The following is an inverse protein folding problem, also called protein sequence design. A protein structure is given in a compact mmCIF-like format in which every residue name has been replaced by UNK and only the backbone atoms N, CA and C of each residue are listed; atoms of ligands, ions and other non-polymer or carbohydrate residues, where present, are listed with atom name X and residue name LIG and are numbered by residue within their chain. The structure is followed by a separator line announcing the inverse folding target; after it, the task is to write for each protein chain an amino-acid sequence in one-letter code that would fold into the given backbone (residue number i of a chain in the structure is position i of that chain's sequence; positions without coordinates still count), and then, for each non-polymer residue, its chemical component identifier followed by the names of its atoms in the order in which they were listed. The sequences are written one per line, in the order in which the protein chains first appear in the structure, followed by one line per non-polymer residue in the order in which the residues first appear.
data_IF_647768614041
#
_entry.id   IF_647768614041
#
_cell.length_a   1.000
_cell.length_b   1.000
_cell.length_c   1.000
_cell.angle_alpha   90.00
_cell.angle_beta   90.00
_cell.angle_gamma   90.00
#
_symmetry.space_group_name_H-M   'P 1'
#
loop_
_entity.id
_entity.type
_entity.pdbx_description
1 polymer ?
#
# COMPACT_ATOMS: atom_id res chain seq x y z
N UNK A 1 59.42 -2.36 -53.48
CA UNK A 1 58.54 -1.13 -52.87
C UNK A 1 56.87 -0.97 -53.59
N UNK A 2 56.13 -1.00 -52.61
CA UNK A 2 54.54 -0.36 -51.94
C UNK A 2 54.13 -0.56 -53.53
N UNK A 3 52.24 -0.68 -53.14
CA UNK A 3 51.80 -0.91 -52.39
C UNK A 3 49.71 -0.59 -53.01
N UNK A 4 49.29 -2.21 -52.60
CA UNK A 4 47.83 -2.59 -51.94
C UNK A 4 47.12 -1.47 -52.53
N UNK A 5 45.46 -1.60 -53.57
CA UNK A 5 44.47 -1.59 -53.00
C UNK A 5 43.75 -2.75 -53.97
N UNK A 6 43.06 -3.60 -53.51
CA UNK A 6 41.95 -3.98 -54.00
C UNK A 6 40.83 -3.64 -53.42
N UNK A 7 40.03 -2.21 -53.09
CA UNK A 7 39.07 -1.52 -52.24
C UNK A 7 37.52 -1.22 -52.79
N UNK A 8 37.27 -2.45 -53.40
CA UNK A 8 35.92 -2.71 -53.65
C UNK A 8 35.18 -4.21 -53.30
N UNK A 9 35.91 -4.53 -51.94
CA UNK A 9 35.02 -5.91 -51.28
C UNK A 9 35.42 -5.02 -49.78
N UNK A 10 34.58 -4.14 -49.34
CA UNK A 10 34.61 -4.08 -48.20
C UNK A 10 33.54 -2.89 -47.42
N UNK A 11 32.51 -2.57 -48.53
CA UNK A 11 31.44 -1.88 -47.79
C UNK A 11 30.07 -2.07 -47.97
N UNK A 12 30.20 -3.86 -47.68
CA UNK A 12 28.92 -4.38 -47.89
C UNK A 12 29.03 -5.32 -46.58
N UNK A 13 30.09 -5.03 -45.67
CA UNK A 13 30.07 -5.76 -44.24
C UNK A 13 29.79 -5.31 -43.34
N UNK A 14 29.46 -3.64 -43.11
CA UNK A 14 28.85 -3.19 -42.05
C UNK A 14 26.99 -3.31 -42.67
N UNK A 15 26.35 -4.48 -42.28
CA UNK A 15 25.30 -4.67 -42.44
C UNK A 15 25.73 -4.88 -40.79
N UNK A 16 25.08 -3.28 -40.68
CA UNK A 16 24.64 -2.94 -38.89
C UNK A 16 24.07 -4.61 -38.43
N UNK A 17 24.47 -5.05 -37.73
CA UNK A 17 24.88 -6.53 -36.50
C UNK A 17 23.81 -5.13 -35.48
N UNK A 18 22.79 -4.65 -35.86
CA UNK A 18 21.72 -4.18 -34.88
C UNK A 18 20.62 -5.59 -34.68
N UNK A 19 20.89 -6.77 -34.13
CA UNK A 19 20.55 -7.68 -33.92
C UNK A 19 20.05 -6.85 -32.49
N UNK A 20 19.13 -6.27 -32.28
CA UNK A 20 18.20 -6.27 -31.05
C UNK A 20 17.86 -7.18 -30.92
N UNK A 21 18.43 -7.79 -29.40
CA UNK A 21 17.72 -8.92 -28.56
C UNK A 21 16.47 -8.78 -28.33
N UNK A 22 15.85 -9.51 -28.23
CA UNK A 22 14.37 -10.22 -28.08
C UNK A 22 13.58 -9.16 -26.94
N UNK A 23 14.49 -9.11 -25.94
CA UNK A 23 14.32 -8.30 -24.50
C UNK A 23 14.25 -6.66 -24.64
N UNK A 24 15.12 -6.55 -25.65
CA UNK A 24 16.38 -4.97 -26.01
C UNK A 24 14.86 -3.99 -25.87
N UNK A 25 14.71 -2.84 -24.97
CA UNK A 25 14.19 -1.77 -24.79
C UNK A 25 12.63 -2.59 -23.83
N UNK A 26 12.60 -3.26 -23.19
CA UNK A 26 11.53 -3.88 -22.71
C UNK A 26 11.67 -3.45 -21.20
N UNK A 27 10.71 -3.49 -20.55
CA UNK A 27 10.81 -3.25 -19.14
C UNK A 27 9.92 -4.77 -18.32
N UNK A 28 10.06 -5.02 -17.52
CA UNK A 28 9.05 -6.47 -16.48
C UNK A 28 9.50 -6.23 -15.28
N UNK A 29 7.98 -6.74 -14.81
CA UNK A 29 7.80 -6.47 -13.15
C UNK A 29 8.09 -8.17 -12.69
N UNK A 30 8.51 -8.22 -11.55
CA UNK A 30 8.52 -10.04 -11.02
C UNK A 30 7.20 -9.27 -10.23
N UNK A 31 5.93 -10.68 -10.57
CA UNK A 31 5.01 -10.32 -10.11
C UNK A 31 4.45 -11.71 -8.70
N UNK A 32 5.33 -12.15 -9.25
CA UNK A 32 5.41 -13.56 -8.08
C UNK A 32 6.52 -14.26 -8.10
N UNK A 33 7.16 -14.63 -6.67
CA UNK A 33 8.37 -15.72 -6.77
C UNK A 33 8.38 -16.35 -5.75
N UNK A 34 8.78 -17.68 -6.46
CA UNK A 34 8.79 -19.02 -5.35
C UNK A 34 10.11 -20.10 -5.04
N UNK A 35 10.29 -20.70 -3.80
CA UNK A 35 12.14 -20.94 -4.00
C UNK A 35 11.62 -22.17 -4.61
N UNK A 36 12.61 -22.50 -4.71
CA UNK A 36 13.07 -24.22 -5.55
C UNK A 36 14.26 -24.34 -4.24
N UNK A 37 13.96 -25.55 -3.90
CA UNK A 37 12.65 -26.75 -3.64
C UNK A 37 11.74 -25.02 -3.30
N UNK A 38 10.23 -25.87 -3.10
CA UNK A 38 9.64 -24.65 -2.65
C UNK A 38 9.43 -24.67 -0.93
N UNK A 39 9.99 -25.20 -0.24
CA UNK A 39 9.90 -25.85 1.16
C UNK A 39 10.98 -24.29 1.53
N UNK A 40 11.95 -23.59 0.98
CA UNK A 40 12.84 -22.60 1.30
C UNK A 40 11.82 -21.42 1.63
N UNK A 41 11.32 -20.98 3.03
CA UNK A 41 10.17 -19.84 2.59
C UNK A 41 10.51 -18.30 2.30
N UNK A 42 11.31 -18.30 1.49
CA UNK A 42 12.40 -17.00 0.73
C UNK A 42 12.25 -16.73 -0.41
N UNK A 43 11.22 -15.90 -1.10
CA UNK A 43 12.09 -15.64 -2.13
C UNK A 43 11.51 -14.59 -2.37
N UNK A 44 12.32 -13.15 -2.16
CA UNK A 44 11.83 -11.81 -1.79
C UNK A 44 12.42 -10.91 -3.28
N UNK A 45 11.85 -11.66 -4.24
CA UNK A 45 11.97 -10.95 -5.73
C UNK A 45 10.83 -10.10 -6.41
N UNK A 46 9.70 -10.45 -5.44
CA UNK A 46 8.42 -9.27 -6.11
C UNK A 46 8.91 -8.35 -5.98
N UNK A 47 8.63 -7.22 -6.94
CA UNK A 47 8.87 -6.10 -7.04
C UNK A 47 10.29 -6.09 -7.44
N UNK A 48 10.74 -6.61 -8.00
CA UNK A 48 12.11 -6.66 -8.69
C UNK A 48 11.54 -6.20 -10.07
N UNK A 49 11.96 -5.42 -11.01
CA UNK A 49 12.07 -4.81 -12.33
C UNK A 49 13.00 -4.54 -12.93
N UNK A 50 13.00 -5.25 -14.29
CA UNK A 50 14.21 -5.28 -15.31
C UNK A 50 13.74 -4.74 -16.43
N UNK A 51 14.37 -3.69 -16.71
CA UNK A 51 14.34 -2.95 -17.65
C UNK A 51 15.61 -3.18 -18.86
N UNK A 52 15.36 -4.12 -19.50
CA UNK A 52 16.34 -4.17 -20.99
C UNK A 52 16.81 -3.31 -21.74
N UNK A 53 17.55 -3.19 -22.14
CA UNK A 53 18.32 -2.01 -23.00
C UNK A 53 19.27 -2.94 -24.05
N UNK A 54 19.82 -2.31 -25.27
CA UNK A 54 20.47 -3.15 -25.86
C UNK A 54 21.57 -4.23 -25.38
N UNK A 55 22.56 -3.59 -24.41
CA UNK A 55 23.35 -4.74 -23.82
C UNK A 55 23.83 -4.71 -22.45
N UNK A 56 22.82 -3.83 -21.99
CA UNK A 56 22.71 -3.44 -20.46
C UNK A 56 20.97 -4.24 -19.68
N UNK A 57 21.13 -4.35 -18.32
CA UNK A 57 19.90 -4.47 -17.73
C UNK A 57 19.93 -3.98 -16.37
N UNK A 58 18.25 -2.73 -16.47
CA UNK A 58 18.58 -1.64 -15.20
C UNK A 58 17.72 -2.81 -14.52
N UNK A 59 18.11 -3.47 -13.16
CA UNK A 59 17.70 -3.60 -12.15
C UNK A 59 17.20 -2.56 -10.97
N UNK A 60 15.87 -2.46 -10.37
CA UNK A 60 15.34 -1.64 -9.43
C UNK A 60 14.29 -2.25 -8.46
N UNK A 61 13.67 -1.80 -7.61
CA UNK A 61 12.49 -2.01 -7.30
C UNK A 61 11.14 -1.36 -6.91
N UNK A 62 9.99 -1.97 -7.23
CA UNK A 62 9.18 -0.96 -7.03
C UNK A 62 8.98 -0.21 -6.23
N UNK A 63 9.02 -0.30 -4.60
CA UNK A 63 9.19 0.73 -3.72
C UNK A 63 10.66 1.88 -3.18
N UNK A 64 11.80 0.94 -4.37
CA UNK A 64 12.83 1.96 -4.07
C UNK A 64 13.28 2.80 -5.92
N UNK A 65 13.90 4.00 -5.29
CA UNK A 65 14.52 4.61 -6.48
C UNK A 65 15.50 4.36 -6.95
N UNK A 66 16.60 3.62 -6.44
CA UNK A 66 17.40 2.90 -6.37
C UNK A 66 17.58 2.33 -7.82
N UNK A 67 18.66 2.07 -9.10
CA UNK A 67 18.71 1.23 -10.00
C UNK A 67 20.12 1.03 -10.01
N UNK A 68 20.60 -0.37 -10.50
CA UNK A 68 22.05 -0.83 -10.98
C UNK A 68 21.77 -1.58 -12.29
N UNK A 69 22.63 -1.04 -13.12
CA UNK A 69 23.17 -1.05 -14.17
C UNK A 69 23.64 -2.14 -14.42
N UNK A 70 23.52 -3.64 -15.03
CA UNK A 70 24.71 -4.60 -15.34
C UNK A 70 24.55 -5.19 -16.42
N UNK A 71 25.62 -5.34 -17.21
CA UNK A 71 25.73 -5.92 -18.19
C UNK A 71 25.31 -7.69 -18.44
N UNK A 72 24.35 -7.58 -20.12
CA UNK A 72 24.24 -8.59 -20.13
C UNK A 72 24.47 -9.74 -21.17
N UNK A 73 23.90 -11.14 -21.44
CA UNK A 73 24.07 -11.62 -22.60
C UNK A 73 22.93 -12.92 -22.50
N UNK A 74 22.40 -13.06 -23.70
CA UNK A 74 21.41 -14.03 -23.97
C UNK A 74 21.66 -15.01 -24.64
N UNK A 75 21.65 -16.31 -24.70
CA UNK A 75 22.27 -17.53 -25.27
C UNK A 75 20.56 -18.13 -25.38
N UNK A 76 20.07 -18.97 -26.00
CA UNK A 76 18.73 -19.69 -26.42
C UNK A 76 17.49 -19.50 -25.54
N UNK A 77 18.00 -20.17 -23.82
CA UNK A 77 17.36 -19.77 -23.13
C UNK A 77 17.92 -19.79 -21.94
N UNK A 78 18.93 -18.65 -21.75
CA UNK A 78 19.65 -18.05 -20.40
C UNK A 78 20.24 -17.03 -20.94
N UNK A 79 19.41 -15.94 -19.70
CA UNK A 79 20.04 -14.77 -19.35
C UNK A 79 21.36 -14.62 -18.65
N UNK A 80 22.54 -14.28 -19.23
CA UNK A 80 24.14 -14.22 -17.85
C UNK A 80 23.96 -12.69 -17.53
N UNK A 81 23.73 -12.56 -16.39
CA UNK A 81 23.77 -10.93 -16.04
C UNK A 81 25.44 -10.80 -15.35
N UNK A 82 26.32 -9.49 -15.56
CA UNK A 82 27.54 -9.75 -15.51
C UNK A 82 28.31 -10.98 -15.22
N UNK A 83 28.01 -11.96 -16.27
CA UNK A 83 28.79 -12.94 -16.51
C UNK A 83 28.70 -14.17 -14.91
N UNK A 84 28.22 -13.98 -14.04
CA UNK A 84 27.89 -14.35 -12.38
C UNK A 84 26.77 -14.95 -12.56
N UNK A 85 25.31 -14.26 -13.20
CA UNK A 85 24.25 -14.52 -12.24
C UNK A 85 23.46 -14.70 -13.32
N UNK A 86 23.19 -16.15 -13.80
CA UNK A 86 22.33 -17.20 -14.60
C UNK A 86 20.79 -17.00 -14.67
N UNK A 87 19.60 -17.09 -15.01
CA UNK A 87 18.45 -17.00 -15.33
C UNK A 87 18.23 -17.99 -16.53
N UNK A 88 17.38 -18.83 -15.95
CA UNK A 88 16.51 -19.91 -17.50
C UNK A 88 15.54 -19.35 -17.34
N UNK A 89 15.56 -19.39 -18.66
CA UNK A 89 14.17 -19.28 -19.67
C UNK A 89 13.17 -20.86 -19.34
N UNK A 90 12.20 -20.63 -18.50
CA UNK A 90 11.36 -22.17 -18.18
C UNK A 90 10.29 -21.94 -19.21
N UNK A 91 9.35 -21.09 -19.40
CA UNK A 91 8.79 -20.61 -20.25
C UNK A 91 8.29 -19.10 -20.86
N UNK A 92 7.55 -19.16 -21.94
CA UNK A 92 7.49 -17.59 -22.27
C UNK A 92 6.04 -17.70 -23.00
N UNK A 93 5.34 -16.55 -23.14
CA UNK A 93 4.28 -15.81 -23.30
C UNK A 93 4.56 -14.79 -24.07
N UNK A 94 3.56 -14.19 -24.77
CA UNK A 94 3.07 -13.17 -25.14
C UNK A 94 3.35 -12.15 -24.40
N UNK A 95 3.32 -11.82 -23.27
CA UNK A 95 2.95 -10.52 -22.19
C UNK A 95 3.79 -11.19 -20.93
N UNK A 96 4.50 -12.70 -20.67
CA UNK A 96 4.80 -13.06 -19.55
C UNK A 96 6.16 -13.93 -19.94
N UNK A 97 7.11 -14.25 -19.26
CA UNK A 97 8.35 -14.94 -18.91
C UNK A 97 8.03 -15.62 -17.55
N UNK A 98 8.64 -16.72 -17.78
CA UNK A 98 9.03 -18.03 -16.17
C UNK A 98 10.94 -18.13 -16.00
N UNK A 99 11.37 -17.84 -15.34
CA UNK A 99 12.43 -17.99 -15.26
C UNK A 99 12.94 -18.23 -13.73
N UNK A 100 14.05 -19.05 -13.68
CA UNK A 100 14.64 -19.66 -12.66
C UNK A 100 15.95 -18.85 -12.34
N UNK A 101 15.51 -18.29 -11.18
CA UNK A 101 16.78 -17.56 -10.63
C UNK A 101 17.85 -18.10 -9.96
N UNK A 102 19.12 -17.96 -10.13
CA UNK A 102 19.73 -18.99 -9.74
C UNK A 102 19.71 -20.62 -9.37
N UNK A 103 18.57 -21.01 -9.74
CA UNK A 103 18.33 -22.21 -9.63
C UNK A 103 17.24 -22.34 -8.36
N UNK A 104 17.54 -21.18 -7.29
CA UNK A 104 17.39 -20.58 -6.07
C UNK A 104 15.83 -20.31 -6.07
N UNK A 105 15.18 -19.91 -7.37
CA UNK A 105 14.04 -19.79 -7.22
C UNK A 105 13.76 -19.28 -8.08
N UNK A 106 12.08 -19.35 -9.01
CA UNK A 106 11.04 -19.73 -9.94
C UNK A 106 10.40 -18.10 -9.98
N UNK A 107 10.54 -17.24 -10.70
CA UNK A 107 10.31 -15.72 -10.59
C UNK A 107 9.32 -15.89 -12.04
N UNK A 108 7.56 -15.42 -11.82
CA UNK A 108 7.20 -14.74 -13.14
C UNK A 108 7.32 -13.18 -12.95
N UNK A 109 7.59 -13.32 -14.32
CA UNK A 109 7.97 -11.33 -15.06
C UNK A 109 7.01 -11.30 -15.83
N UNK A 110 5.93 -10.23 -15.38
CA UNK A 110 4.93 -10.00 -16.81
C UNK A 110 5.98 -8.20 -17.35
N UNK A 111 5.53 -8.55 -18.43
CA UNK A 111 5.94 -7.47 -19.49
C UNK A 111 4.99 -5.66 -19.20
N UNK A 112 5.62 -4.81 -19.11
CA UNK A 112 5.38 -4.36 -19.00
C UNK A 112 5.21 -2.95 -20.21
N UNK A 113 4.32 -2.54 -20.93
CA UNK A 113 3.98 -2.14 -22.01
C UNK A 113 2.93 -0.88 -21.93
N UNK A 114 4.19 0.48 -22.36
CA UNK A 114 3.53 1.62 -22.35
C UNK A 114 1.84 1.72 -22.57
N UNK A 115 1.15 2.39 -21.74
CA UNK A 115 -0.23 3.29 -21.99
C UNK A 115 0.23 4.34 -21.94
N UNK A 116 0.41 5.93 -22.48
CA UNK A 116 0.37 6.90 -22.36
C UNK A 116 -0.75 7.28 -21.51
N UNK A 117 -0.68 7.32 -20.01
CA UNK A 117 -1.06 7.37 -19.01
C UNK A 117 -1.20 9.24 -18.69
N UNK A 118 -2.35 10.13 -18.32
CA UNK A 118 -1.90 11.63 -17.31
C UNK A 118 -1.58 11.07 -16.33
N UNK A 119 -0.26 12.06 -15.68
CA UNK A 119 0.41 12.19 -14.27
C UNK A 119 -1.12 12.19 -13.71
N UNK A 120 -1.59 11.05 -12.45
CA UNK A 120 -1.81 11.10 -11.87
C UNK A 120 -1.47 11.12 -10.44
N UNK A 121 -1.94 12.09 -9.60
CA UNK A 121 -1.27 12.02 -8.29
C UNK A 121 -2.01 11.15 -7.06
N UNK A 122 -1.72 9.89 -6.84
CA UNK A 122 -2.13 9.49 -5.54
C UNK A 122 -2.29 10.23 -4.58
N UNK A 123 -1.12 11.12 -4.08
CA UNK A 123 -0.98 11.32 -3.31
C UNK A 123 -2.43 12.53 -2.54
N UNK A 124 -2.34 12.22 -1.57
CA UNK A 124 -3.29 13.20 -0.66
C UNK A 124 -4.29 13.04 -0.77
N UNK A 125 -5.30 11.73 -1.05
CA UNK A 125 -6.69 11.49 -1.25
C UNK A 125 -6.55 10.18 -0.85
N UNK A 126 -7.61 9.80 -0.28
CA UNK A 126 -8.65 8.50 -0.15
C UNK A 126 -9.17 7.75 -0.95
N UNK A 127 -8.59 6.88 -1.20
CA UNK A 127 -9.21 6.14 -2.25
C UNK A 127 -10.05 4.33 -1.79
N UNK A 128 -10.62 4.13 -2.66
CA UNK A 128 -11.59 2.93 -2.29
C UNK A 128 -10.87 1.76 -3.98
N UNK A 129 -10.49 0.60 -3.30
CA UNK A 129 -9.62 -0.28 -4.70
C UNK A 129 -11.30 -0.95 -4.41
N UNK A 130 -11.92 -1.51 -5.56
CA UNK A 130 -13.37 -2.41 -5.92
C UNK A 130 -12.76 -3.14 -6.88
N UNK A 131 -13.08 -4.40 -6.66
CA UNK A 131 -12.52 -5.23 -7.82
C UNK A 131 -14.19 -5.70 -8.86
N UNK A 132 -13.90 -5.48 -9.51
CA UNK A 132 -14.90 -6.10 -10.63
C UNK A 132 -15.29 -7.57 -10.76
N UNK A 133 -14.86 -8.55 -9.88
CA UNK A 133 -15.31 -9.85 -9.53
C UNK A 133 -15.73 -10.21 -8.07
N UNK A 134 -16.67 -10.81 -8.07
CA UNK A 134 -17.02 -10.77 -6.88
C UNK A 134 -16.44 -12.15 -5.84
N UNK A 135 -15.50 -12.73 -6.63
CA UNK A 135 -14.50 -13.81 -5.80
C UNK A 135 -13.83 -13.09 -4.67
N UNK A 136 -13.23 -11.41 -5.40
CA UNK A 136 -12.68 -11.02 -4.64
C UNK A 136 -12.98 -9.66 -3.90
N UNK A 137 -14.33 -9.62 -3.74
CA UNK A 137 -14.91 -8.44 -3.06
C UNK A 137 -14.73 -8.17 -1.52
N UNK A 138 -14.58 -9.82 -0.87
CA UNK A 138 -13.81 -9.72 0.46
C UNK A 138 -12.29 -8.67 0.47
N UNK A 139 -11.55 -8.54 -0.42
CA UNK A 139 -10.83 -7.85 -0.44
C UNK A 139 -10.49 -5.98 -0.89
N UNK A 140 -12.04 -5.98 -1.21
CA UNK A 140 -12.14 -4.01 -1.28
C UNK A 140 -12.13 -3.94 -0.42
N UNK A 141 -11.38 -2.32 -0.60
CA UNK A 141 -10.64 -1.62 0.62
C UNK A 141 -10.93 0.02 0.26
N UNK A 142 -11.41 0.84 1.41
CA UNK A 142 -10.86 2.08 1.66
C UNK A 142 -9.26 2.10 2.20
N UNK A 143 -8.15 2.89 0.89
CA UNK A 143 -6.91 3.03 1.13
C UNK A 143 -7.15 4.24 1.64
N UNK A 144 -5.96 4.98 2.45
CA UNK A 144 -5.38 6.22 2.83
C UNK A 144 -4.31 5.94 2.97
N UNK A 145 -3.87 6.92 1.69
CA UNK A 145 -2.40 6.77 0.85
C UNK A 145 -1.59 7.75 1.26
N UNK A 146 -0.66 7.65 2.27
CA UNK A 146 -0.05 8.98 2.89
C UNK A 146 1.20 9.05 2.17
N UNK A 147 1.83 10.56 2.58
CA UNK A 147 3.34 10.65 2.17
C UNK A 147 4.29 10.43 3.34
N UNK A 148 3.83 9.62 4.74
CA UNK A 148 4.67 9.53 5.34
C UNK A 148 5.97 8.42 4.98
N UNK A 149 6.89 8.13 5.24
CA UNK A 149 8.32 6.85 5.18
C UNK A 149 7.09 5.55 5.59
N UNK A 150 7.56 4.84 5.19
CA UNK A 150 7.07 3.73 5.67
C UNK A 150 8.08 2.70 6.93
N UNK A 151 7.81 3.04 7.69
CA UNK A 151 9.01 2.98 8.96
C UNK A 151 10.13 3.99 8.74
N UNK A 152 11.36 3.19 8.50
CA UNK A 152 12.54 3.40 8.14
C UNK A 152 13.40 3.64 6.27
N UNK A 153 12.57 3.38 5.68
CA UNK A 153 12.84 3.13 4.33
C UNK A 153 11.94 4.32 3.85
N UNK A 154 13.11 5.43 3.20
CA UNK A 154 12.89 6.74 2.66
C UNK A 154 12.23 7.00 1.55
N UNK A 155 11.97 5.59 0.53
CA UNK A 155 11.24 5.35 -0.35
C UNK A 155 10.08 4.84 -0.71
N UNK A 156 9.51 4.32 0.64
CA UNK A 156 8.61 3.48 0.15
C UNK A 156 7.65 4.60 1.20
N UNK A 157 5.97 4.63 1.23
CA UNK A 157 5.40 5.20 1.64
C UNK A 157 4.45 4.17 2.46
N UNK A 158 3.34 4.92 3.29
CA UNK A 158 2.73 4.49 4.40
C UNK A 158 1.43 4.01 4.12
N UNK A 159 0.86 2.95 3.99
CA UNK A 159 -0.81 3.01 3.78
C UNK A 159 -1.68 2.72 4.57
N UNK A 160 -2.56 2.96 4.73
CA UNK A 160 -3.84 2.49 5.79
C UNK A 160 -4.85 1.51 4.72
N UNK A 161 -4.94 0.65 5.12
CA UNK A 161 -6.23 -0.01 5.30
C UNK A 161 -7.51 -0.26 5.59
N UNK A 162 -8.70 -0.19 5.40
CA UNK A 162 -10.12 -0.57 6.08
C UNK A 162 -11.10 -1.68 4.75
N UNK A 163 -11.10 -2.58 5.92
CA UNK A 163 -12.00 -3.69 4.96
C UNK A 163 -13.59 -3.07 4.74
N UNK A 164 -13.83 -3.02 3.54
CA UNK A 164 -15.00 -2.34 3.47
C UNK A 164 -16.21 -3.42 3.82
N UNK A 165 -16.33 -4.46 3.77
CA UNK A 165 -17.10 -5.79 4.06
C UNK A 165 -17.20 -5.60 5.65
N UNK A 166 -16.06 -5.89 6.77
CA UNK A 166 -16.02 -5.58 8.27
C UNK A 166 -16.11 -4.29 8.48
N UNK A 167 -15.88 -3.44 7.69
CA UNK A 167 -16.15 -1.92 8.08
C UNK A 167 -15.24 -1.74 8.90
N UNK A 168 -14.19 -1.44 8.84
CA UNK A 168 -13.09 -1.66 10.04
C UNK A 168 -11.33 -1.65 9.35
N UNK A 169 -10.65 -0.69 9.82
CA UNK A 169 -9.39 -1.04 9.85
C UNK A 169 -8.99 -2.34 9.65
N UNK A 170 -7.91 -2.58 8.65
CA UNK A 170 -6.90 -3.73 8.91
C UNK A 170 -5.82 -3.07 10.21
N UNK A 171 -5.41 -4.16 10.88
CA UNK A 171 -4.65 -3.85 11.71
C UNK A 171 -3.01 -3.13 11.29
N UNK A 172 -2.51 -3.75 10.00
CA UNK A 172 -1.03 -3.21 10.16
C UNK A 172 -1.40 -2.40 9.47
N UNK A 173 -0.34 -1.47 9.22
CA UNK A 173 0.38 -0.63 8.27
C UNK A 173 1.25 -1.08 7.06
N UNK A 174 0.64 -1.13 5.83
CA UNK A 174 0.99 -1.38 4.83
C UNK A 174 2.05 -0.25 4.00
N UNK A 175 2.51 -1.04 3.06
CA UNK A 175 3.74 -0.21 2.31
C UNK A 175 2.96 -0.30 0.79
N UNK A 176 3.00 1.12 0.37
CA UNK A 176 3.01 1.30 -0.58
C UNK A 176 3.86 2.43 -2.13
N UNK A 177 3.42 2.43 -3.22
CA UNK A 177 4.15 3.27 -4.41
C UNK A 177 3.40 2.90 -5.16
N UNK A 178 3.53 4.40 -6.41
CA UNK A 178 2.92 4.20 -7.41
C UNK A 178 4.10 4.78 -8.47
N UNK A 179 4.16 4.09 -9.69
CA UNK A 179 5.56 4.66 -10.16
C UNK A 179 5.31 4.06 -11.60
N UNK A 180 5.82 5.01 -12.47
CA UNK A 180 6.32 4.40 -14.12
C UNK A 180 7.17 3.90 -14.19
N UNK A 181 6.54 3.26 -15.23
CA UNK A 181 8.00 1.81 -15.62
C UNK A 181 7.46 1.91 -17.25
N UNK A 182 8.46 2.53 -17.70
CA UNK A 182 7.96 2.31 -19.34
C UNK A 182 7.25 2.64 -19.81
N UNK A 183 6.79 3.60 -19.36
CA UNK A 183 5.47 4.43 -19.93
C UNK A 183 4.43 3.50 -19.27
N UNK A 184 4.38 2.42 -18.38
CA UNK A 184 2.80 1.76 -18.07
C UNK A 184 3.41 2.45 -16.49
N UNK A 185 1.92 2.75 -15.48
CA UNK A 185 1.81 2.90 -14.53
C UNK A 185 1.46 1.68 -13.80
N UNK A 186 2.35 1.74 -12.71
CA UNK A 186 2.22 0.62 -11.45
C UNK A 186 1.75 0.64 -9.76
N UNK A 187 0.52 1.14 -9.60
CA UNK A 187 0.51 1.34 -8.22
C UNK A 187 0.78 -0.53 -7.80
N UNK A 188 1.81 -0.20 -6.43
CA UNK A 188 1.93 -1.40 -5.58
C UNK A 188 1.70 -1.55 -4.34
N UNK A 189 1.15 -2.22 -3.40
CA UNK A 189 0.81 -1.99 -2.07
C UNK A 189 0.51 -3.16 -1.33
N UNK A 190 1.82 -3.17 -0.23
CA UNK A 190 1.14 -4.86 0.60
C UNK A 190 -0.12 -5.07 1.31
N UNK A 191 -0.16 -6.07 1.86
CA UNK A 191 -1.31 -6.75 2.51
C UNK A 191 -0.74 -7.74 3.54
N UNK A 192 -0.86 -7.26 4.88
CA UNK A 192 -0.37 -8.02 5.86
C UNK A 192 1.26 -7.51 6.04
N UNK A 193 1.69 -6.77 5.31
CA UNK A 193 3.02 -6.55 5.12
C UNK A 193 3.81 -7.72 4.14
N UNK A 194 3.30 -8.90 4.24
CA UNK A 194 4.17 -9.67 3.81
C UNK A 194 4.36 -10.24 1.85
N UNK A 195 2.88 -9.84 1.79
CA UNK A 195 2.36 -10.16 0.78
C UNK A 195 2.36 -8.88 -0.38
N UNK A 196 2.87 -8.82 -1.63
CA UNK A 196 2.44 -7.87 -2.27
C UNK A 196 1.58 -7.76 -3.07
N UNK A 197 0.80 -6.77 -3.56
CA UNK A 197 -0.32 -6.29 -5.10
C UNK A 197 0.13 -5.62 -5.82
N UNK A 198 -0.14 -6.13 -7.16
CA UNK A 198 0.31 -5.12 -8.17
C UNK A 198 -0.71 -4.35 -9.29
N UNK A 199 -0.98 -3.24 -9.12
CA UNK A 199 -2.25 -3.23 -9.81
C UNK A 199 -1.55 -2.13 -11.09
N UNK A 200 -1.51 -2.77 -12.77
CA UNK A 200 -1.26 -2.01 -13.63
C UNK A 200 -2.61 -1.11 -14.15
N UNK A 201 -2.09 0.14 -14.32
CA UNK A 201 -3.22 0.86 -14.67
C UNK A 201 -3.58 0.58 -16.50
N UNK A 202 -4.81 0.84 -16.28
CA UNK A 202 -5.58 0.40 -17.48
C UNK A 202 -6.56 1.28 -18.75
N UNK A 203 -6.24 1.33 -19.56
CA UNK A 203 -7.26 2.91 -20.05
C UNK A 203 -6.49 4.13 -19.86
N UNK A 204 -7.75 5.13 -20.46
CA UNK A 204 -7.60 6.48 -20.04
C UNK A 204 -7.89 6.70 -18.78
N UNK A 205 -7.30 7.28 -18.05
CA UNK A 205 -7.56 7.63 -16.30
C UNK A 205 -8.67 8.88 -16.41
N UNK A 206 -9.98 8.81 -15.50
CA UNK A 206 -10.28 9.28 -15.16
C UNK A 206 -9.79 10.08 -13.86
N UNK A 207 -10.46 11.79 -13.70
CA UNK A 207 -9.69 12.28 -12.55
C UNK A 207 -10.40 12.02 -10.72
N UNK A 208 -11.52 10.73 -11.08
CA UNK A 208 -12.17 10.36 -9.51
C UNK A 208 -11.67 8.69 -9.97
N UNK A 209 -11.59 8.02 -11.04
CA UNK A 209 -11.47 7.25 -11.38
C UNK A 209 -10.33 6.32 -11.85
N UNK A 210 -9.39 5.70 -11.83
CA UNK A 210 -8.65 4.32 -12.18
C UNK A 210 -8.92 3.05 -12.33
N UNK A 211 -9.22 2.91 -13.86
CA UNK A 211 -8.97 1.50 -14.19
C UNK A 211 -7.73 0.82 -13.85
N UNK A 212 -7.78 -0.46 -13.15
CA UNK A 212 -6.38 -0.94 -12.69
C UNK A 212 -6.79 -2.53 -12.86
N UNK A 213 -5.41 -3.16 -13.42
CA UNK A 213 -5.49 -5.08 -13.56
C UNK A 213 -4.48 -5.14 -12.50
N UNK A 214 -4.76 -6.57 -12.20
CA UNK A 214 -4.28 -7.23 -11.09
C UNK A 214 -3.29 -7.90 -11.59
N UNK A 215 -1.84 -7.90 -11.49
CA UNK A 215 -0.75 -8.35 -12.34
C UNK A 215 -0.45 -9.98 -11.50
N UNK A 216 -0.63 -10.19 -10.18
CA UNK A 216 -0.13 -11.06 -9.52
C UNK A 216 -1.05 -11.84 -8.75
N UNK A 217 -2.42 -11.19 -9.39
CA UNK A 217 -3.63 -12.13 -9.10
C UNK A 217 -3.52 -13.66 -9.93
N UNK A 218 -4.55 -15.11 -9.33
CA UNK A 218 -4.62 -16.36 -10.92
C UNK A 218 -5.30 -15.87 -11.70
N UNK A 219 -5.86 -14.96 -11.88
CA UNK A 219 -6.56 -14.40 -13.58
C UNK A 219 -6.31 -13.01 -13.66
N UNK A 220 -6.23 -12.49 -14.82
CA UNK A 220 -6.36 -11.21 -15.07
C UNK A 220 -7.89 -10.60 -14.56
N UNK A 221 -7.72 -9.82 -13.13
CA UNK A 221 -8.70 -9.13 -12.51
C UNK A 221 -8.90 -7.91 -12.66
N UNK A 222 -9.40 -7.12 -13.14
CA UNK A 222 -10.35 -5.78 -13.00
C UNK A 222 -10.40 -5.39 -11.80
N UNK A 223 -9.93 -4.12 -11.57
CA UNK A 223 -10.36 -3.22 -10.31
C UNK A 223 -10.61 -1.93 -10.94
N UNK A 224 -10.86 -1.39 -9.81
CA UNK A 224 -10.83 0.59 -9.73
C UNK A 224 -10.13 0.78 -8.53
N UNK A 225 -9.42 1.93 -8.46
CA UNK A 225 -9.93 2.72 -7.63
C UNK A 225 -9.87 3.81 -7.90
N UNK A 226 -11.05 4.33 -6.66
CA UNK A 226 -12.12 5.39 -6.88
C UNK A 226 -11.68 6.48 -5.64
N UNK A 227 -11.26 7.65 -6.77
CA UNK A 227 -11.00 8.85 -5.57
C UNK A 227 -12.44 9.35 -4.50
N UNK A 228 -12.16 8.74 -2.88
CA UNK A 228 -13.18 9.52 -2.54
C UNK A 228 -13.50 10.86 -2.11
N UNK A 229 -14.51 11.51 -2.07
CA UNK A 229 -14.92 12.74 -2.41
C UNK A 229 -14.86 13.27 -0.88
N UNK A 230 -14.02 14.77 -1.43
CA UNK A 230 -13.72 15.19 -0.38
C UNK A 230 -14.73 16.28 0.04
N UNK A 231 -15.16 16.53 1.11
CA UNK A 231 -16.06 17.48 1.46
C UNK A 231 -15.74 18.83 1.10
N UNK A 232 -16.79 19.90 1.12
CA UNK A 232 -16.52 21.73 1.00
C UNK A 232 -16.80 22.21 2.63
N UNK A 233 -15.88 23.31 2.26
CA UNK A 233 -15.03 24.08 3.57
C UNK A 233 -16.65 23.81 4.37
N UNK A 234 -17.57 24.04 3.96
CA UNK A 234 -18.88 24.65 4.90
C UNK A 234 -19.30 23.22 5.65
N UNK A 235 -19.33 21.81 4.63
CA UNK A 235 -19.78 20.69 5.12
C UNK A 235 -18.61 19.99 6.60
N UNK A 236 -17.31 20.67 5.78
CA UNK A 236 -16.28 20.51 7.49
C UNK A 236 -16.53 21.16 8.11
N UNK A 237 -17.05 22.57 7.88
CA UNK A 237 -17.05 23.23 9.54
C UNK A 237 -18.54 22.96 10.24
N UNK A 238 -19.25 22.56 9.61
CA UNK A 238 -20.71 21.76 10.32
C UNK A 238 -19.73 20.73 10.85
N UNK A 239 -19.27 19.57 10.53
CA UNK A 239 -18.48 18.19 11.82
C UNK A 239 -17.65 19.06 12.70
N UNK A 240 -16.88 20.47 12.10
CA UNK A 240 -15.99 20.79 13.08
C UNK A 240 -16.57 21.33 14.40
N UNK A 241 -17.70 22.24 14.18
CA UNK A 241 -18.32 22.88 15.04
C UNK A 241 -19.12 21.80 15.90
N UNK A 242 -19.63 21.12 15.34
CA UNK A 242 -20.21 19.83 16.47
C UNK A 242 -18.82 18.89 17.20
N UNK A 243 -17.92 18.61 16.75
CA UNK A 243 -17.02 18.25 17.41
C UNK A 243 -16.21 18.49 18.61
N UNK A 244 -15.62 20.27 17.97
CA UNK A 244 -14.43 21.30 18.92
C UNK A 244 -15.87 21.60 19.92
N UNK A 245 -14.89 21.92 21.17
CA UNK A 245 -15.04 21.99 22.48
C UNK A 245 -16.00 21.29 22.93
N UNK A 246 -16.45 20.56 22.84
CA UNK A 246 -17.21 19.22 23.47
C UNK A 246 -16.58 18.08 23.89
N UNK A 247 -17.20 17.98 25.01
CA UNK A 247 -16.88 16.48 25.97
C UNK A 247 -17.67 15.38 25.63
N UNK A 248 -17.44 14.33 24.71
CA UNK A 248 -17.89 13.22 24.55
C UNK A 248 -17.77 11.65 25.38
N UNK A 249 -18.39 11.39 26.12
CA UNK A 249 -18.63 10.99 27.25
C UNK A 249 -19.29 9.19 26.69
N UNK A 250 -18.65 8.16 26.83
CA UNK A 250 -19.27 6.86 26.38
C UNK A 250 -20.61 6.65 27.07
N UNK A 251 -21.54 6.23 26.55
CA UNK A 251 -23.29 6.01 26.87
C UNK A 251 -23.16 4.77 26.58
N UNK A 252 -22.98 4.23 25.00
CA UNK A 252 -23.11 2.84 25.19
C UNK A 252 -22.14 2.11 24.24
N UNK A 253 -22.17 1.02 24.23
CA UNK A 253 -20.90 -0.40 23.43
C UNK A 253 -21.87 -0.48 22.63
N UNK A 254 -21.75 -0.17 21.64
CA UNK A 254 -22.17 -0.82 20.24
C UNK A 254 -22.20 -2.47 19.77
N UNK A 255 -20.65 -2.10 19.39
CA UNK A 255 -19.79 -3.60 18.56
C UNK A 255 -18.53 -3.23 20.16
N UNK A 256 -17.72 -4.58 19.98
CA UNK A 256 -16.58 -4.99 20.40
C UNK A 256 -16.01 -6.42 19.58
N UNK A 257 -14.89 -6.44 18.90
CA UNK A 257 -14.50 -7.64 18.82
C UNK A 257 -12.43 -7.34 19.02
N UNK A 258 -12.28 -8.46 19.70
CA UNK A 258 -10.83 -8.69 19.98
C UNK A 258 -10.01 -8.93 19.07
N UNK A 259 -9.07 -8.16 18.71
CA UNK A 259 -8.47 -8.57 17.23
C UNK A 259 -7.21 -9.22 17.50
N UNK A 260 -6.46 -8.88 18.48
CA UNK A 260 -5.23 -9.79 19.20
C UNK A 260 -5.23 -9.73 20.74
N UNK A 261 -4.46 -10.72 21.11
CA UNK A 261 -4.05 -10.63 22.70
C UNK A 261 -2.42 -10.43 22.39
N UNK A 262 -1.88 -10.09 23.71
CA UNK A 262 -0.71 -9.58 23.49
C UNK A 262 0.25 -9.52 25.14
N UNK A 263 1.42 -10.68 24.90
CA UNK A 263 2.38 -9.93 26.25
C UNK A 263 3.09 -8.74 26.57
N UNK A 264 3.15 -8.03 26.94
CA UNK A 264 3.61 -7.25 27.13
C UNK A 264 3.45 -5.97 28.32
N UNK A 265 4.52 -5.31 29.06
CA UNK A 265 4.93 -4.53 29.64
C UNK A 265 4.69 -2.82 29.86
N UNK A 266 3.89 -2.70 28.70
CA UNK A 266 3.32 -0.98 28.58
C UNK A 266 2.74 -1.03 29.64
N UNK A 267 2.32 -0.03 30.25
CA UNK A 267 1.80 0.62 31.62
C UNK A 267 1.10 2.13 30.94
N UNK A 268 1.31 2.93 29.89
CA UNK A 268 1.01 3.40 29.04
C UNK A 268 -0.32 3.52 28.44
N UNK A 269 -1.01 1.98 28.55
CA UNK A 269 -2.36 2.18 27.52
C UNK A 269 -3.52 2.29 28.38
N UNK A 270 -4.71 3.07 28.00
CA UNK A 270 -5.90 3.22 28.58
C UNK A 270 -6.34 1.82 28.92
N UNK A 271 -6.98 1.68 30.48
CA UNK A 271 -7.65 0.43 31.35
C UNK A 271 -8.92 0.06 30.22
N UNK A 272 -9.05 -1.33 29.80
CA UNK A 272 -9.81 -2.04 29.27
C UNK A 272 -11.22 -1.90 30.11
N UNK A 273 -11.01 -1.94 31.31
CA UNK A 273 -12.26 -1.37 32.59
C UNK A 273 -12.64 0.01 32.17
N UNK A 274 -11.89 0.92 31.61
CA UNK A 274 -12.75 2.05 31.04
C UNK A 274 -13.18 2.19 29.75
N UNK A 275 -13.55 1.14 29.37
CA UNK A 275 -14.23 0.93 28.28
C UNK A 275 -15.27 0.37 28.55
N UNK A 276 -15.48 -0.62 28.83
CA UNK A 276 -16.56 -1.75 29.60
C UNK A 276 -17.36 -1.11 30.61
N UNK A 277 -17.14 -0.08 31.20
CA UNK A 277 -17.70 0.28 32.42
C UNK A 277 -17.90 1.98 31.84
N UNK A 278 -18.04 1.59 30.53
CA UNK A 278 -18.31 3.37 29.83
C UNK A 278 -17.67 4.75 30.44
N UNK A 279 -16.62 4.68 31.11
CA UNK A 279 -15.82 5.55 31.54
C UNK A 279 -14.79 6.19 30.62
N UNK A 280 -14.51 6.22 29.62
CA UNK A 280 -13.87 6.56 28.66
C UNK A 280 -14.67 7.94 27.93
N UNK A 281 -13.88 8.98 28.05
CA UNK A 281 -14.65 10.35 27.65
C UNK A 281 -13.20 11.06 26.26
N UNK A 282 -13.79 11.45 25.26
CA UNK A 282 -13.21 12.14 24.41
C UNK A 282 -13.12 13.62 24.29
N UNK A 283 -12.37 14.56 24.30
CA UNK A 283 -12.20 15.76 23.87
C UNK A 283 -11.50 16.32 22.83
N UNK A 284 -12.08 17.06 22.09
CA UNK A 284 -11.65 17.91 20.88
C UNK A 284 -11.72 19.22 21.22
N UNK A 285 -10.24 20.21 21.31
CA UNK A 285 -10.59 20.97 21.59
C UNK A 285 -10.12 22.13 20.16
N UNK A 286 -10.73 23.09 20.21
CA UNK A 286 -11.02 23.99 19.29
C UNK A 286 -9.16 24.70 18.66
N UNK A 287 -8.52 24.42 19.68
CA UNK A 287 -6.82 24.69 19.48
C UNK A 287 -6.00 23.27 18.88
N UNK A 288 -7.09 22.50 18.26
CA UNK A 288 -6.75 21.32 18.03
C UNK A 288 -5.82 20.68 18.73
N UNK A 289 -6.23 20.25 20.07
CA UNK A 289 -5.71 19.66 20.83
C UNK A 289 -6.53 18.72 20.95
N UNK A 290 -6.80 16.91 21.40
CA UNK A 290 -7.50 16.41 22.23
C UNK A 290 -6.92 15.93 23.42
N UNK A 291 -8.14 15.31 24.01
CA UNK A 291 -8.08 14.31 25.12
C UNK A 291 -8.54 13.14 25.34
N UNK A 292 -8.17 11.86 25.35
CA UNK A 292 -9.09 10.88 26.02
C UNK A 292 -8.57 10.38 27.19
N UNK A 293 -9.68 10.06 28.38
CA UNK A 293 -9.04 9.64 29.79
C UNK A 293 -9.99 8.56 30.01
N UNK A 294 -9.79 7.64 30.80
CA UNK A 294 -10.21 6.67 31.70
C UNK A 294 -10.16 6.52 32.61
N UNK A 295 -10.60 5.79 33.85
CA UNK A 295 -10.55 5.48 35.26
C UNK A 295 -9.66 6.30 36.23
N UNK A 296 -8.41 5.94 35.46
CA UNK A 296 -7.56 5.83 36.17
C UNK A 296 -6.01 7.14 36.81
N UNK A 297 -7.24 7.97 35.59
CA UNK A 297 -6.17 8.98 35.09
C UNK A 297 -5.20 9.29 34.49
N UNK A 298 -5.02 7.53 33.68
CA UNK A 298 -4.62 7.92 32.49
C UNK A 298 -5.21 8.54 31.23
N UNK A 299 -4.57 9.18 30.51
CA UNK A 299 -4.93 10.20 29.61
C UNK A 299 -3.88 10.78 28.76
N UNK A 300 -4.46 10.15 27.07
CA UNK A 300 -3.91 10.62 26.33
C UNK A 300 -4.22 11.57 25.06
N UNK A 301 -3.25 12.53 25.01
CA UNK A 301 -3.41 13.42 24.77
C UNK A 301 -2.31 14.37 23.23
N UNK A 302 -2.93 14.63 22.19
CA UNK A 302 -1.88 15.40 21.09
C UNK A 302 -2.46 16.37 20.06
N UNK A 303 -2.36 16.33 19.17
CA UNK A 303 -3.19 17.00 18.02
C UNK A 303 -4.29 16.22 17.54
N UNK A 304 -5.05 17.01 17.03
CA UNK A 304 -5.99 16.39 16.11
C UNK A 304 -7.02 16.68 15.04
N UNK A 305 -6.90 16.44 13.97
CA UNK A 305 -7.49 17.02 12.69
C UNK A 305 -9.22 16.37 11.82
N UNK A 306 -9.85 17.15 11.58
CA UNK A 306 -10.54 16.00 10.46
C UNK A 306 -10.15 15.62 8.72
N UNK A 307 -10.27 14.13 8.74
CA UNK A 307 -9.76 13.99 7.43
C UNK A 307 -11.11 14.74 6.20
N UNK A 308 -10.24 14.85 5.07
CA UNK A 308 -10.73 15.35 3.97
C UNK A 308 -12.07 15.12 3.61
N UNK A 309 -12.47 14.01 3.39
CA UNK A 309 -13.86 13.27 2.96
C UNK A 309 -14.64 13.75 4.84
N UNK A 310 -13.80 13.83 6.10
CA UNK A 310 -14.91 14.22 6.86
C UNK A 310 -15.26 12.58 7.86
N UNK A 311 -14.80 11.76 7.18
CA UNK A 311 -15.44 10.33 7.60
C UNK A 311 -14.52 10.15 8.57
N UNK A 312 -13.10 10.61 9.18
CA UNK A 312 -12.59 10.27 9.87
C UNK A 312 -11.82 11.66 10.76
N UNK A 313 -12.00 11.22 12.18
CA UNK A 313 -11.33 11.80 13.15
C UNK A 313 -9.60 11.43 13.30
N UNK A 314 -8.66 12.31 13.08
CA UNK A 314 -7.35 11.39 12.68
C UNK A 314 -6.80 12.54 14.43
N UNK A 315 -6.56 11.68 14.72
CA UNK A 315 -5.45 12.14 16.16
C UNK A 315 -3.95 12.00 15.50
N UNK A 316 -2.64 12.71 16.34
CA UNK A 316 -1.42 12.87 16.43
C UNK A 316 -0.75 13.12 14.79
N UNK A 317 0.07 12.49 14.51
CA UNK A 317 0.09 12.77 12.87
C UNK A 317 -0.27 11.46 11.97
N UNK A 318 -1.06 10.53 12.30
CA UNK A 318 -1.85 10.00 11.81
C UNK A 318 -0.99 8.65 10.78
N UNK A 319 -0.34 8.36 11.62
CA UNK A 319 0.83 7.26 11.19
C UNK A 319 0.41 5.56 11.89
N UNK A 320 -0.38 5.88 12.78
CA UNK A 320 -0.91 4.45 13.45
C UNK A 320 -2.98 4.20 12.88
N UNK A 321 -3.03 3.05 12.61
CA UNK A 321 -4.39 2.70 12.38
C UNK A 321 -5.03 2.91 13.63
N UNK A 322 -4.58 3.02 14.89
CA UNK A 322 -5.07 3.78 15.98
C UNK A 322 -5.13 5.55 15.77
N UNK A 323 -5.07 5.67 15.07
CA UNK A 323 -5.19 7.34 15.00
C UNK A 323 -6.39 7.76 14.03
N UNK A 324 -7.30 6.54 13.31
CA UNK A 324 -8.06 6.70 12.80
C UNK A 324 -9.46 6.79 13.96
N UNK A 325 -10.00 7.65 13.99
CA UNK A 325 -11.56 7.15 14.83
C UNK A 325 -12.53 7.41 13.07
N UNK A 326 -13.33 6.62 12.90
CA UNK A 326 -14.56 6.49 11.81
C UNK A 326 -15.48 7.28 12.72
N UNK A 327 -15.89 8.31 12.11
CA UNK A 327 -17.25 9.13 12.28
C UNK A 327 -18.56 7.73 11.72
N UNK A 328 -19.04 7.44 12.27
CA UNK A 328 -20.39 6.38 11.85
C UNK A 328 -21.32 7.36 12.13
N UNK A 329 -21.71 8.02 12.21
CA UNK A 329 -22.77 8.86 12.79
C UNK A 329 -22.39 10.40 13.46
N UNK A 330 -23.17 11.56 13.26
CA UNK A 330 -22.95 13.17 13.78
C UNK A 330 -24.32 13.49 14.26
N UNK A 331 -24.70 13.42 15.30
CA UNK A 331 -25.93 14.36 15.59
C UNK A 331 -25.56 15.13 16.78
N UNK A 332 -26.80 16.34 17.43
CA UNK A 332 -26.68 17.21 18.08
C UNK A 332 -25.82 16.71 19.80
N UNK A 333 -26.35 15.51 20.07
CA UNK A 333 -26.19 15.18 20.85
C UNK A 333 -25.28 13.77 21.69
N UNK A 334 -25.54 13.18 20.24
CA UNK A 334 -24.85 11.97 20.56
C UNK A 334 -23.37 12.07 19.28
N UNK A 335 -22.56 11.44 18.90
CA UNK A 335 -21.51 11.04 18.03
C UNK A 335 -21.52 9.07 17.91
N UNK A 336 -21.33 8.62 17.05
CA UNK A 336 -21.28 7.30 17.02
C UNK A 336 -19.57 6.93 16.31
N UNK A 337 -18.88 6.28 16.82
CA UNK A 337 -17.48 6.15 16.57
C UNK A 337 -17.26 4.92 16.77
N UNK A 338 -16.37 4.55 15.47
CA UNK A 338 -15.62 3.40 15.10
C UNK A 338 -14.02 3.75 15.48
N UNK A 339 -13.01 2.86 15.92
CA UNK A 339 -11.68 2.64 16.30
C UNK A 339 -11.25 1.52 17.00
N UNK A 340 -9.79 1.42 16.37
CA UNK A 340 -8.92 0.03 16.56
C UNK A 340 -7.81 0.59 17.95
N UNK A 341 -7.63 0.13 18.75
CA UNK A 341 -7.12 1.18 19.56
C UNK A 341 -6.45 -0.32 20.99
N UNK A 342 -5.42 -0.08 21.49
CA UNK A 342 -4.60 -0.89 22.65
C UNK A 342 -5.37 -0.49 24.27
N UNK A 343 -5.88 -1.69 24.51
CA UNK A 343 -6.13 -1.48 26.22
C UNK A 343 -5.39 -2.18 27.14
N UNK A 344 -4.72 -1.44 27.99
CA UNK A 344 -4.51 -2.69 29.57
C UNK A 344 -5.30 -3.35 30.25
N UNK A 345 -5.10 -4.97 30.33
CA UNK A 345 -5.68 -5.83 30.94
C UNK A 345 -5.14 -5.13 32.70
N UNK A 346 -5.87 -4.43 33.07
CA UNK A 346 -5.40 -4.52 34.52
C UNK A 346 -5.94 -5.81 35.55
N UNK A 347 -4.67 -5.78 36.04
CA UNK A 347 -4.50 -7.14 36.98
C UNK A 347 -3.37 -8.11 35.77
N UNK A 348 -2.89 -7.85 34.87
CA UNK A 348 -2.28 -8.58 34.01
C UNK A 348 -1.09 -8.08 32.95
N UNK A 349 -0.26 -8.77 32.62
CA UNK A 349 0.99 -8.35 31.49
C UNK A 349 0.38 -8.32 30.30
N UNK A 350 -1.00 -8.18 30.24
CA UNK A 350 -1.46 -8.30 28.63
C UNK A 350 -2.54 -7.26 28.61
N UNK A 351 -2.35 -7.13 26.88
CA UNK A 351 -2.95 -6.28 26.43
C UNK A 351 -3.75 -6.47 25.38
N UNK A 352 -4.76 -5.90 25.05
CA UNK A 352 -5.89 -6.40 23.99
C UNK A 352 -5.83 -5.24 22.85
N UNK A 353 -6.02 -5.73 21.97
CA UNK A 353 -5.99 -4.99 20.80
C UNK A 353 -7.59 -5.19 20.41
N UNK A 354 -8.46 -3.86 20.32
CA UNK A 354 -9.91 -4.04 20.45
C UNK A 354 -10.24 -2.88 19.03
N UNK A 355 -11.12 -3.84 18.52
CA UNK A 355 -12.18 -3.05 16.80
C UNK A 355 -13.19 -2.61 17.91
N UNK A 356 -13.66 -1.13 18.47
CA UNK A 356 -15.12 -1.09 19.11
C UNK A 356 -15.45 0.19 17.83
N UNK A 357 -17.23 0.00 18.40
CA UNK A 357 -17.95 0.57 17.81
C UNK A 357 -18.80 1.33 19.37
N UNK A 358 -18.62 2.73 19.13
CA UNK A 358 -19.14 3.87 20.57
C UNK A 358 -20.25 4.68 20.16
N UNK A 359 -21.02 4.79 20.79
CA UNK A 359 -21.80 5.90 21.00
C UNK A 359 -21.95 6.89 21.91
N UNK A 360 -21.29 8.16 22.01
CA UNK A 360 -20.78 8.85 22.75
C UNK A 360 -21.83 10.05 22.87
N UNK A 361 -22.27 10.74 23.88
CA UNK A 361 -22.84 11.57 24.45
C UNK A 361 -22.45 12.69 24.55
N UNK A 362 -22.83 14.21 24.60
CA UNK A 362 -22.20 15.56 24.53
C UNK A 362 -22.78 15.42 25.94
N UNK A 363 -21.56 15.94 26.98
CA UNK A 363 -22.74 15.94 28.44
C UNK A 363 -22.71 17.74 28.60
N UNK A 364 -22.16 18.37 27.48
CA UNK A 364 -21.62 19.59 28.34
C UNK A 364 -21.10 20.61 28.53
N UNK A 365 -19.82 20.88 28.18
CA UNK A 365 -18.97 21.51 29.22
C UNK A 365 -18.93 22.00 30.05
#
# INVERSE_FOLDING_TARGET
MKKILPSLIFCVFVLISCNKNRLSDTSWLVTKSYPIPADNENSILDGTIFHFKNNSVDISDIYLNESEDFKFKISKNQITIDNSTNLKIVKEYSDSIIIDYKNEARIKLIKLQGQSAELIDLRTNNWKLMFDNSKYYEFNSKLILTDSTFFKEPNSKMALKKNLNKDRFDRLVEKWNFKNINGSYVFAITNGQAFDSFFKVSGTPQDSILNVECLNCNDIIKAKLIKEKNLTEIERNKILSKLSDSKWKVSQIIDLDTISVSNITDSGFIPYNSLIEKQLTFEFLNDKSYLIQGKTSTKISGNWRLSSSGNEIILSDGKSVSDYIDILSIENDFIEIGNLNWFSLNDSYQELEIYYKLRLRNNGG
#
